data_IF_718748510175
#
_entry.id   IF_718748510175
#
_cell.length_a   1.000
_cell.length_b   1.000
_cell.length_c   1.000
_cell.angle_alpha   90.00
_cell.angle_beta   90.00
_cell.angle_gamma   90.00
#
_symmetry.space_group_name_H-M   'P 1'
#
loop_
_entity.id
_entity.type
_entity.pdbx_description
1 polymer ?
#
# COMPACT_ATOMS: atom_id res chain seq x y z
N UNK A 1 7.18 16.08 -12.12
CA UNK A 1 6.54 17.33 -12.71
C UNK A 1 5.29 17.91 -12.09
N UNK A 2 5.24 19.33 -11.95
CA UNK A 2 4.18 19.83 -11.04
C UNK A 2 3.03 19.67 -11.56
N UNK A 3 2.61 19.18 -13.70
CA UNK A 3 1.51 19.51 -14.18
C UNK A 3 1.09 17.87 -14.00
N UNK A 4 2.11 16.95 -13.59
CA UNK A 4 1.59 15.80 -13.60
C UNK A 4 1.12 14.93 -12.43
N UNK A 5 1.17 15.91 -11.26
CA UNK A 5 0.84 15.58 -9.88
C UNK A 5 -0.20 14.50 -9.73
N UNK A 6 -1.00 15.37 -10.40
CA UNK A 6 -2.28 14.47 -10.33
C UNK A 6 -2.57 13.18 -10.93
N UNK A 7 -1.75 13.03 -11.84
CA UNK A 7 -1.66 11.46 -12.77
C UNK A 7 -0.79 10.78 -11.59
N UNK A 8 0.57 10.85 -11.45
CA UNK A 8 1.03 9.99 -10.58
C UNK A 8 0.47 10.20 -8.97
N UNK A 9 -0.54 10.80 -8.82
CA UNK A 9 -1.19 10.58 -7.76
C UNK A 9 -2.47 9.43 -7.24
N UNK A 10 -2.58 9.65 -8.75
CA UNK A 10 -4.08 8.63 -9.27
C UNK A 10 -3.22 7.03 -8.69
N UNK A 11 -2.44 7.00 -9.38
CA UNK A 11 -2.23 5.08 -9.42
C UNK A 11 -2.28 4.49 -8.14
N UNK A 12 -1.65 5.14 -6.77
CA UNK A 12 -2.04 4.46 -5.83
C UNK A 12 -3.45 3.89 -5.42
N UNK A 13 -4.66 4.82 -5.92
CA UNK A 13 -6.09 4.48 -5.77
C UNK A 13 -6.48 3.55 -6.88
N UNK A 14 -5.92 2.90 -8.08
CA UNK A 14 -6.10 2.27 -8.95
C UNK A 14 -6.05 0.57 -8.59
N UNK A 15 -4.89 0.54 -7.54
CA UNK A 15 -4.29 -0.56 -6.97
C UNK A 15 -5.57 -1.36 -6.38
N UNK A 16 -6.14 -0.86 -5.53
CA UNK A 16 -7.39 -1.30 -5.30
C UNK A 16 -8.45 -1.83 -6.26
N UNK A 17 -9.03 -1.61 -7.00
CA UNK A 17 -9.90 -1.87 -8.31
C UNK A 17 -9.11 -2.32 -9.51
N UNK A 18 -8.04 -2.60 -9.75
CA UNK A 18 -7.12 -3.46 -10.36
C UNK A 18 -7.32 -5.04 -9.90
N UNK A 19 -6.83 -4.46 -8.48
CA UNK A 19 -6.11 -5.70 -7.97
C UNK A 19 -8.14 -6.77 -7.85
N UNK A 20 -9.21 -5.94 -7.26
CA UNK A 20 -10.50 -6.95 -7.37
C UNK A 20 -10.80 -7.49 -8.65
N UNK A 21 -10.50 -6.49 -10.17
CA UNK A 21 -10.70 -6.75 -11.08
C UNK A 21 -9.53 -8.44 -11.37
N UNK A 22 -8.50 -8.83 -11.18
CA UNK A 22 -7.78 -9.93 -11.51
C UNK A 22 -8.18 -10.80 -10.40
N UNK A 23 -8.29 -10.65 -9.02
CA UNK A 23 -9.35 -11.62 -8.07
C UNK A 23 -10.56 -12.12 -8.72
N UNK A 24 -11.18 -11.34 -9.31
CA UNK A 24 -12.76 -11.86 -9.18
C UNK A 24 -12.57 -12.73 -11.11
N UNK A 25 -11.67 -12.39 -11.83
CA UNK A 25 -11.36 -12.43 -13.46
C UNK A 25 -10.56 -14.54 -12.84
N UNK A 26 -9.65 -14.09 -11.94
CA UNK A 26 -9.07 -15.56 -11.89
C UNK A 26 -10.08 -16.63 -11.27
N UNK A 27 -11.07 -15.97 -10.44
CA UNK A 27 -12.11 -16.98 -10.04
C UNK A 27 -13.02 -17.47 -10.92
N UNK A 28 -13.61 -16.33 -11.26
CA UNK A 28 -14.38 -16.47 -12.72
C UNK A 28 -13.74 -17.84 -13.81
N UNK A 29 -12.47 -17.28 -14.09
CA UNK A 29 -11.79 -18.24 -14.72
C UNK A 29 -11.67 -19.67 -14.18
N UNK A 30 -11.47 -19.94 -13.31
CA UNK A 30 -11.16 -21.26 -12.40
C UNK A 30 -12.57 -21.84 -12.55
N UNK A 31 -13.68 -21.09 -11.96
CA UNK A 31 -15.02 -22.15 -11.94
C UNK A 31 -15.34 -22.42 -13.28
N UNK A 32 -15.10 -21.45 -14.32
CA UNK A 32 -14.92 -22.02 -15.72
C UNK A 32 -14.96 -23.16 -16.25
N UNK A 33 -13.18 -23.56 -15.72
CA UNK A 33 -12.25 -24.47 -16.88
C UNK A 33 -12.07 -25.50 -15.54
N UNK A 34 -12.34 -25.63 -14.43
CA UNK A 34 -12.81 -26.75 -13.41
C UNK A 34 -14.41 -27.02 -13.03
N UNK A 35 -14.55 -28.41 -12.91
CA UNK A 35 -15.38 -28.86 -12.22
C UNK A 35 -15.38 -28.65 -10.70
N UNK A 36 -16.86 -28.45 -9.69
CA UNK A 36 -16.65 -28.63 -8.62
C UNK A 36 -15.51 -29.26 -7.63
N UNK A 37 -15.57 -30.60 -7.85
CA UNK A 37 -14.64 -31.53 -7.36
C UNK A 37 -13.16 -31.29 -7.63
N UNK A 38 -12.76 -30.61 -8.78
CA UNK A 38 -11.08 -30.37 -9.22
C UNK A 38 -11.20 -28.76 -8.23
N UNK A 39 -12.17 -27.79 -8.22
CA UNK A 39 -11.72 -26.65 -7.26
C UNK A 39 -11.53 -26.98 -6.11
N UNK A 40 -11.99 -27.85 -5.41
CA UNK A 40 -12.48 -28.06 -3.85
C UNK A 40 -10.82 -29.00 -3.85
N UNK A 41 -10.62 -30.04 -4.89
CA UNK A 41 -9.12 -30.57 -4.68
C UNK A 41 -8.01 -29.64 -4.66
N UNK A 42 -8.04 -28.74 -5.54
CA UNK A 42 -6.61 -27.84 -5.35
C UNK A 42 -7.06 -26.75 -6.48
N UNK A 43 -8.16 -26.46 -7.07
CA UNK A 43 -8.69 -25.09 -8.00
C UNK A 43 -8.54 -23.70 -6.70
N UNK A 44 -8.66 -24.20 -5.43
CA UNK A 44 -8.98 -22.84 -4.86
C UNK A 44 -7.71 -22.48 -4.33
N UNK A 45 -6.47 -23.37 -4.56
CA UNK A 45 -4.99 -22.57 -4.24
C UNK A 45 -4.60 -21.46 -4.99
N UNK A 46 -5.16 -21.69 -6.21
CA UNK A 46 -4.44 -21.15 -7.45
C UNK A 46 -4.46 -18.97 -7.34
N UNK A 47 -5.94 -18.81 -7.16
CA UNK A 47 -5.67 -17.43 -6.27
C UNK A 47 -4.71 -16.65 -5.53
N UNK A 48 -4.44 -17.92 -4.34
CA UNK A 48 -3.39 -17.16 -3.37
C UNK A 48 -2.32 -17.69 -3.98
N UNK A 49 -2.03 -18.82 -4.29
CA UNK A 49 -0.11 -18.56 -5.13
C UNK A 49 -0.31 -17.35 -6.34
N UNK A 50 -0.93 -17.15 -6.97
CA UNK A 50 -0.78 -15.91 -7.74
C UNK A 50 -1.05 -14.38 -6.60
N UNK A 51 -1.71 -14.49 -6.15
CA UNK A 51 -1.81 -13.33 -4.95
C UNK A 51 -0.41 -13.01 -4.37
N UNK A 52 0.28 -14.43 -3.54
CA UNK A 52 1.68 -14.18 -2.86
C UNK A 52 2.87 -14.06 -4.12
N UNK A 53 3.02 -14.61 -5.46
CA UNK A 53 3.32 -13.69 -6.21
C UNK A 53 3.56 -12.30 -6.43
N UNK A 54 2.04 -11.83 -6.20
CA UNK A 54 2.28 -10.35 -6.51
C UNK A 54 2.71 -9.78 -5.07
N UNK A 55 2.47 -10.16 -3.90
CA UNK A 55 2.61 -9.74 -2.61
C UNK A 55 4.29 -9.38 -2.90
N UNK A 56 4.89 -10.61 -3.41
CA UNK A 56 6.69 -11.18 -3.23
C UNK A 56 7.03 -9.71 -4.21
N UNK A 57 6.53 -9.41 -5.44
CA UNK A 57 6.92 -8.28 -6.41
C UNK A 57 6.48 -7.11 -5.57
N UNK A 58 5.61 -6.77 -4.87
CA UNK A 58 5.01 -5.23 -4.37
C UNK A 58 6.01 -5.41 -2.85
N UNK A 59 6.80 -5.76 -2.02
CA UNK A 59 7.33 -6.37 -1.49
C UNK A 59 8.64 -5.92 -1.93
N UNK A 60 9.55 -6.39 -2.99
CA UNK A 60 10.58 -6.10 -4.10
C UNK A 60 11.00 -4.71 -4.17
N UNK A 61 9.54 -4.17 -4.74
CA UNK A 61 9.49 -3.02 -5.40
C UNK A 61 9.49 -2.24 -4.68
N UNK A 62 8.67 -1.90 -3.25
CA UNK A 62 9.03 -1.53 -1.99
C UNK A 62 10.11 -1.27 -1.61
N UNK A 63 10.97 -2.10 -1.35
CA UNK A 63 12.36 -2.69 -1.02
C UNK A 63 13.06 -1.55 -1.25
N UNK A 64 13.23 -1.78 -3.04
CA UNK A 64 14.13 -1.09 -4.16
C UNK A 64 13.76 0.40 -3.99
N UNK A 65 12.61 1.06 -3.68
CA UNK A 65 12.51 2.68 -3.41
C UNK A 65 13.60 3.21 -2.51
N UNK A 66 14.38 3.60 -3.06
CA UNK A 66 15.48 4.52 -1.78
C UNK A 66 14.87 5.59 -1.69
N UNK A 67 14.76 6.02 -0.47
CA UNK A 67 14.32 7.06 0.18
C UNK A 67 14.42 8.23 -0.47
N UNK A 68 13.20 9.26 -0.55
CA UNK A 68 13.05 10.67 -1.27
C UNK A 68 14.42 11.06 -0.99
N UNK A 69 14.83 12.39 -1.80
CA UNK A 69 15.82 12.86 -1.79
C UNK A 69 15.69 14.51 -0.76
N UNK A 70 14.44 14.82 0.08
CA UNK A 70 13.98 15.02 0.90
C UNK A 70 14.29 14.52 2.23
N UNK A 71 14.17 12.79 2.51
CA UNK A 71 14.77 12.20 3.63
C UNK A 71 15.99 11.93 3.36
N UNK A 72 16.77 12.39 2.60
CA UNK A 72 17.95 11.42 2.43
C UNK A 72 19.09 13.31 3.03
N UNK A 73 17.98 14.35 2.71
CA UNK A 73 18.82 15.52 3.00
C UNK A 73 19.00 15.88 4.33
N UNK A 74 17.47 15.10 5.40
CA UNK A 74 17.08 15.32 6.58
C UNK A 74 18.21 14.44 7.77
N UNK A 75 18.53 13.17 6.87
CA UNK A 75 19.49 12.47 7.80
C UNK A 75 20.81 12.49 7.40
N UNK A 76 21.40 13.45 6.08
CA UNK A 76 21.91 14.12 6.34
C UNK A 76 22.45 15.30 7.02
N UNK A 77 21.25 15.94 7.76
CA UNK A 77 21.68 17.12 8.40
C UNK A 77 21.20 16.81 9.78
N UNK A 78 21.46 15.47 10.52
CA UNK A 78 21.48 15.30 11.91
C UNK A 78 20.41 15.87 12.48
N UNK A 79 19.27 16.07 12.03
CA UNK A 79 17.65 16.18 12.71
C UNK A 79 16.79 15.30 12.84
N UNK A 80 17.45 13.90 13.37
CA UNK A 80 17.09 12.54 13.25
C UNK A 80 16.29 12.91 14.67
N UNK A 81 15.50 13.79 15.04
CA UNK A 81 14.61 12.89 16.21
C UNK A 81 14.11 11.47 16.53
N UNK A 82 15.07 11.08 18.08
CA UNK A 82 15.13 9.83 17.92
C UNK A 82 13.75 9.13 18.86
N UNK A 83 12.86 10.07 18.83
CA UNK A 83 11.80 9.59 19.23
C UNK A 83 10.24 10.49 18.82
N UNK A 84 9.97 10.53 17.75
CA UNK A 84 9.16 11.51 17.48
C UNK A 84 7.98 11.68 17.62
N UNK A 85 7.35 10.33 18.38
CA UNK A 85 5.95 9.92 19.11
C UNK A 85 5.82 10.72 20.12
N UNK A 86 6.69 10.65 21.09
CA UNK A 86 7.18 10.92 21.97
C UNK A 86 6.84 12.51 22.36
N UNK A 87 8.03 13.10 21.43
CA UNK A 87 8.13 14.44 21.19
C UNK A 87 6.45 15.27 20.56
N UNK A 88 5.72 14.35 19.68
CA UNK A 88 4.13 15.18 19.57
C UNK A 88 4.05 15.01 20.89
N UNK A 89 3.56 13.71 21.05
CA UNK A 89 2.57 13.87 22.48
C UNK A 89 3.18 14.62 23.58
N UNK A 90 4.67 15.25 24.02
CA UNK A 90 5.09 15.74 25.31
C UNK A 90 4.42 17.38 24.49
N UNK A 91 4.94 17.96 23.27
CA UNK A 91 4.52 19.52 22.83
C UNK A 91 4.09 19.61 22.25
N UNK A 92 3.60 19.12 21.40
CA UNK A 92 2.61 19.69 20.43
C UNK A 92 1.52 18.93 20.85
N UNK A 93 0.76 18.46 22.12
CA UNK A 93 -0.78 17.83 22.08
C UNK A 93 -1.74 18.80 21.87
N UNK A 94 -1.95 20.07 21.87
CA UNK A 94 -2.88 20.59 21.07
C UNK A 94 -3.11 20.54 19.48
N UNK A 95 -1.71 21.00 19.52
CA UNK A 95 -2.47 21.06 17.80
C UNK A 95 -2.30 19.54 17.37
N UNK A 96 -1.83 18.19 17.74
CA UNK A 96 -2.28 17.24 17.27
C UNK A 96 -3.62 16.86 17.81
N UNK A 97 -4.49 17.25 18.73
CA UNK A 97 -5.47 17.10 18.83
C UNK A 97 -6.69 18.15 18.28
N UNK A 98 -5.96 19.19 18.44
CA UNK A 98 -6.75 19.86 17.22
C UNK A 98 -7.03 19.82 15.70
N UNK A 99 -5.91 19.22 15.21
CA UNK A 99 -5.53 18.63 13.60
C UNK A 99 -6.38 17.44 13.67
N UNK A 100 -6.37 16.81 14.79
CA UNK A 100 -7.08 15.64 14.44
C UNK A 100 -8.89 15.39 15.02
N UNK A 101 -8.76 16.48 15.58
CA UNK A 101 -10.70 16.60 15.34
C UNK A 101 -11.04 17.67 14.68
N UNK A 102 -10.29 18.20 13.61
CA UNK A 102 -11.07 19.38 12.94
C UNK A 102 -11.72 19.15 12.10
N UNK A 103 -11.23 17.81 11.74
CA UNK A 103 -12.43 17.04 10.02
C UNK A 103 -13.55 16.60 10.84
N UNK A 104 -14.08 16.83 12.41
CA UNK A 104 -14.86 16.35 12.65
C UNK A 104 -16.36 17.72 12.77
N UNK A 105 -16.08 18.44 13.26
CA UNK A 105 -16.28 19.64 13.03
C UNK A 105 -17.18 20.13 11.50
#
# INVERSE_FOLDING_TARGET
PAKKRALYGSFPQLGAPIGFFFANGTFLLLSWLLSDQQFMEWGWRVPFILSAALVLIGLYVRVSLHETPVFAKVAKAGKQVKVPLGTLLSKHLKATILGTFIMLA
#
